data_IF_601255291091
#
_entry.id   IF_601255291091
#
_cell.length_a   1.000
_cell.length_b   1.000
_cell.length_c   1.000
_cell.angle_alpha   90.00
_cell.angle_beta   90.00
_cell.angle_gamma   90.00
#
_symmetry.space_group_name_H-M   'P 1'
#
loop_
_entity.id
_entity.type
_entity.pdbx_description
1 polymer ?
#
# COMPACT_ATOMS: atom_id res chain seq x y z
N UNK A 1 37.33 29.39 4.28
CA UNK A 1 37.97 29.73 3.24
C UNK A 1 39.57 29.52 3.50
N UNK A 2 40.01 28.92 2.25
CA UNK A 2 39.79 29.14 0.83
C UNK A 2 39.16 28.02 0.37
N UNK A 3 38.72 28.10 -0.96
CA UNK A 3 37.88 27.04 -2.04
C UNK A 3 39.28 26.69 -3.20
N UNK A 4 38.31 25.66 -3.67
CA UNK A 4 38.31 25.01 -5.02
C UNK A 4 39.82 23.56 -5.25
N UNK A 5 39.35 22.77 -5.42
CA UNK A 5 40.44 21.87 -6.33
C UNK A 5 39.56 20.96 -6.95
N UNK A 6 38.77 21.37 -8.59
CA UNK A 6 38.13 20.71 -9.36
C UNK A 6 38.53 19.39 -9.33
N UNK A 7 37.68 18.37 -9.99
CA UNK A 7 38.05 17.15 -10.26
C UNK A 7 36.71 16.60 -10.72
N UNK A 8 36.31 16.99 -12.02
CA UNK A 8 35.26 16.20 -12.58
C UNK A 8 35.83 14.81 -13.45
N UNK A 9 35.37 13.63 -12.97
CA UNK A 9 35.40 13.24 -13.81
C UNK A 9 34.12 12.08 -14.24
N UNK A 10 33.96 12.68 -16.08
CA UNK A 10 32.71 12.44 -16.69
C UNK A 10 32.45 10.95 -16.42
N UNK A 11 31.79 9.88 -16.72
CA UNK A 11 31.62 8.93 -17.74
C UNK A 11 30.25 8.68 -17.16
N UNK A 12 29.48 8.83 -18.32
CA UNK A 12 28.46 7.87 -19.17
C UNK A 12 28.58 6.47 -19.18
N UNK A 13 27.49 6.24 -18.44
CA UNK A 13 26.60 5.16 -19.33
C UNK A 13 25.39 4.27 -18.38
N UNK A 14 24.69 4.93 -18.60
CA UNK A 14 23.29 4.19 -19.19
C UNK A 14 23.00 2.65 -19.15
N UNK A 15 22.63 2.29 -17.93
CA UNK A 15 21.78 1.50 -17.78
C UNK A 15 21.11 0.97 -16.14
N UNK A 16 20.04 1.99 -15.30
CA UNK A 16 19.55 1.61 -14.74
C UNK A 16 17.99 2.13 -15.01
N UNK A 17 17.37 0.47 -15.67
CA UNK A 17 16.03 0.64 -15.73
C UNK A 17 15.70 0.91 -13.83
N UNK A 18 14.75 1.39 -13.64
CA UNK A 18 14.31 1.46 -12.21
C UNK A 18 13.28 0.20 -11.89
N UNK A 19 14.56 -0.86 -11.21
CA UNK A 19 14.01 -1.70 -11.02
C UNK A 19 12.45 -1.43 -9.66
N UNK A 20 11.39 -1.42 -10.37
CA UNK A 20 10.03 -1.60 -9.57
C UNK A 20 10.14 -2.57 -9.06
N UNK A 21 10.44 -3.03 -8.22
CA UNK A 21 10.60 -3.74 -7.24
C UNK A 21 8.97 -4.14 -6.77
N UNK A 22 7.79 -4.91 -7.84
CA UNK A 22 6.95 -5.25 -7.24
C UNK A 22 7.01 -6.40 -6.39
N UNK A 23 6.27 -6.01 -5.14
CA UNK A 23 6.10 -6.85 -4.24
C UNK A 23 5.37 -8.40 -4.26
N UNK A 24 6.15 -9.13 -4.39
CA UNK A 24 5.82 -10.25 -5.00
C UNK A 24 5.30 -11.42 -4.06
N UNK A 25 4.15 -11.36 -3.89
CA UNK A 25 3.73 -12.44 -2.37
C UNK A 25 3.65 -13.72 -2.99
N UNK A 26 4.59 -14.85 -2.27
CA UNK A 26 4.83 -16.08 -2.41
C UNK A 26 3.45 -16.83 -1.83
N UNK A 27 2.39 -17.48 -2.55
CA UNK A 27 1.39 -18.29 -2.04
C UNK A 27 2.05 -19.97 -1.26
N UNK A 28 2.35 -19.93 -0.14
CA UNK A 28 2.90 -21.07 0.76
C UNK A 28 2.29 -20.92 1.96
N UNK A 29 1.50 -21.92 2.41
CA UNK A 29 1.23 -22.52 3.59
C UNK A 29 -0.45 -21.91 4.27
N UNK A 30 -1.47 -23.17 4.12
CA UNK A 30 -2.38 -22.98 5.12
C UNK A 30 -2.08 -24.00 6.24
N UNK A 31 -2.56 -23.67 7.65
CA UNK A 31 -3.38 -23.22 8.01
C UNK A 31 -4.20 -22.71 9.39
N UNK A 32 -5.29 -22.34 9.48
CA UNK A 32 -6.13 -21.54 10.19
C UNK A 32 -6.56 -20.81 9.89
N UNK A 33 -8.13 -20.43 9.85
CA UNK A 33 -8.83 -19.64 8.97
C UNK A 33 -9.20 -18.64 10.20
N UNK A 34 -8.37 -17.24 10.27
CA UNK A 34 -9.33 -16.42 11.52
C UNK A 34 -10.79 -15.83 11.15
N UNK A 35 -11.62 -15.69 12.53
CA UNK A 35 -12.52 -15.75 12.33
C UNK A 35 -12.88 -14.83 11.09
N UNK A 36 -12.55 -13.69 10.39
CA UNK A 36 -12.36 -12.67 9.81
C UNK A 36 -12.40 -13.31 7.85
N UNK A 37 -11.92 -14.25 7.91
CA UNK A 37 -11.99 -14.67 6.42
C UNK A 37 -13.06 -15.10 5.77
N UNK A 38 -13.63 -14.06 4.81
CA UNK A 38 -14.66 -13.80 3.89
C UNK A 38 -14.36 -15.28 3.05
N UNK A 39 -14.95 -16.20 2.72
CA UNK A 39 -15.08 -16.58 1.42
C UNK A 39 -15.58 -16.26 0.22
N UNK A 40 -15.43 -16.89 -0.84
CA UNK A 40 -15.45 -16.40 -2.02
C UNK A 40 -17.21 -16.31 -2.24
N UNK A 41 -17.86 -17.03 -1.37
CA UNK A 41 -19.35 -16.53 -1.87
C UNK A 41 -19.28 -15.00 -1.24
N UNK A 42 -19.29 -15.09 0.00
CA UNK A 42 -19.15 -13.68 0.47
C UNK A 42 -18.42 -12.26 0.17
N UNK A 43 -17.40 -12.88 -0.63
CA UNK A 43 -16.80 -11.83 -1.37
C UNK A 43 -17.63 -11.87 -2.80
N UNK A 44 -17.94 -12.44 -2.98
CA UNK A 44 -18.86 -12.12 -4.70
C UNK A 44 -19.85 -11.38 -4.55
N UNK A 45 -20.45 -11.49 -3.42
CA UNK A 45 -22.47 -11.17 -3.02
C UNK A 45 -21.12 -9.12 -2.47
N UNK A 46 -20.45 -8.92 -1.66
CA UNK A 46 -19.96 -7.91 -1.46
C UNK A 46 -19.36 -7.22 -2.39
N UNK A 47 -18.25 -7.49 -3.79
CA UNK A 47 -18.51 -6.70 -4.68
C UNK A 47 -19.75 -6.38 -5.39
N UNK A 48 -21.04 -7.36 -6.01
CA UNK A 48 -22.21 -7.15 -6.39
C UNK A 48 -22.67 -6.15 -5.89
N UNK A 49 -22.72 -5.79 -4.16
CA UNK A 49 -23.41 -5.29 -3.72
C UNK A 49 -22.73 -3.46 -3.71
N UNK A 50 -22.01 -3.64 -4.71
CA UNK A 50 -21.03 -1.74 -4.94
C UNK A 50 -21.02 -2.05 -6.37
N UNK A 51 -21.12 -0.85 -6.76
CA UNK A 51 -20.81 -0.01 -8.05
C UNK A 51 -19.55 -0.62 -8.86
N UNK A 52 -19.25 -1.05 -9.95
CA UNK A 52 -17.97 -1.21 -10.34
C UNK A 52 -17.31 0.13 -10.05
N UNK A 53 -18.11 1.02 -10.65
CA UNK A 53 -16.59 2.54 -10.24
C UNK A 53 -16.44 2.67 -8.59
N UNK A 54 -17.31 2.01 -7.67
CA UNK A 54 -16.58 2.37 -6.65
C UNK A 54 -15.82 1.33 -5.63
N UNK A 55 -15.74 0.26 -6.78
CA UNK A 55 -15.16 -1.50 -6.49
C UNK A 55 -13.50 -0.91 -7.36
N UNK A 56 -13.61 0.17 -8.48
CA UNK A 56 -12.46 0.16 -9.24
C UNK A 56 -11.29 1.12 -8.21
N UNK A 57 -12.20 2.44 -8.05
CA UNK A 57 -11.33 3.15 -7.23
C UNK A 57 -11.02 2.49 -5.35
N UNK A 58 -11.76 1.76 -5.06
CA UNK A 58 -10.76 0.98 -3.91
C UNK A 58 -9.86 0.26 -4.84
N UNK A 59 -10.17 -0.38 -5.63
CA UNK A 59 -8.60 -1.31 -6.02
C UNK A 59 -7.19 -0.60 -6.68
N UNK A 60 -7.47 0.59 -6.83
CA UNK A 60 -6.72 1.97 -7.60
C UNK A 60 -6.09 2.52 -5.61
N UNK A 61 -6.91 2.75 -5.03
CA UNK A 61 -6.77 3.12 -3.55
C UNK A 61 -5.70 1.91 -3.08
N UNK A 62 -5.81 0.83 -3.27
CA UNK A 62 -5.09 -0.43 -2.59
C UNK A 62 -3.55 -0.15 -3.71
N UNK A 63 -3.54 -0.26 -5.19
CA UNK A 63 -2.59 -0.56 -5.73
C UNK A 63 -1.70 1.29 -5.09
N UNK A 64 -2.16 2.40 -5.51
CA UNK A 64 -1.51 2.98 -5.34
C UNK A 64 -0.61 3.12 -3.25
N UNK A 65 -1.11 2.41 -2.48
CA UNK A 65 -0.66 2.19 -1.03
C UNK A 65 0.72 1.36 -1.75
N UNK A 66 0.39 0.52 -2.62
CA UNK A 66 1.57 -0.70 -2.98
C UNK A 66 2.92 -0.55 -3.24
N UNK A 67 2.45 0.67 -4.19
CA UNK A 67 3.09 1.97 -5.10
C UNK A 67 4.41 2.34 -4.00
N UNK A 68 3.31 2.63 -3.29
CA UNK A 68 4.17 4.21 -2.10
C UNK A 68 5.22 3.06 -1.38
N UNK A 69 4.59 1.84 -0.90
CA UNK A 69 5.05 1.16 -0.25
C UNK A 69 6.68 0.68 -0.51
N UNK A 70 6.48 0.10 -1.82
CA UNK A 70 7.59 -0.33 -2.65
C UNK A 70 8.57 0.88 -3.09
N UNK A 71 8.04 2.77 -3.24
CA UNK A 71 8.90 3.56 -2.91
C UNK A 71 10.00 3.84 -1.60
N UNK A 72 9.05 3.52 -0.80
CA UNK A 72 9.64 3.63 1.25
C UNK A 72 10.52 2.39 1.51
N UNK A 73 10.64 1.63 0.29
CA UNK A 73 11.71 0.18 0.77
C UNK A 73 11.10 -0.70 1.68
N UNK A 74 9.22 -0.34 1.60
CA UNK A 74 8.89 -1.52 2.62
C UNK A 74 8.52 -3.14 2.21
N UNK A 75 9.04 -4.03 3.31
CA UNK A 75 9.18 -5.08 3.25
C UNK A 75 7.45 -5.67 3.19
N UNK A 76 7.00 -7.08 2.59
CA UNK A 76 5.89 -7.65 2.46
C UNK A 76 5.52 -7.57 4.13
N UNK A 77 5.98 -7.71 5.38
CA UNK A 77 5.51 -7.95 6.74
C UNK A 77 5.33 -6.27 7.16
N UNK A 78 5.50 -5.50 6.21
CA UNK A 78 4.83 -4.11 6.83
C UNK A 78 4.03 -3.46 5.85
N UNK A 79 3.73 -4.49 4.98
CA UNK A 79 2.24 -3.83 4.28
C UNK A 79 1.14 -5.14 4.85
N UNK A 80 1.52 -6.01 5.23
CA UNK A 80 0.66 -7.23 5.85
C UNK A 80 0.61 -7.72 6.64
N UNK A 81 0.09 -7.41 7.53
CA UNK A 81 -1.10 -6.43 7.45
C UNK A 81 0.21 -5.41 8.05
N UNK A 82 -0.62 -3.99 7.64
CA UNK A 82 0.08 -2.58 7.76
C UNK A 82 0.27 -2.19 9.21
N UNK A 83 1.66 -1.97 10.02
CA UNK A 83 1.23 -1.49 10.83
C UNK A 83 0.85 0.34 11.23
N UNK A 84 0.60 0.34 12.24
CA UNK A 84 -0.35 2.05 12.55
C UNK A 84 0.89 3.30 11.96
N UNK A 85 2.06 3.00 12.04
CA UNK A 85 3.16 3.82 11.71
C UNK A 85 3.42 4.26 10.11
N UNK A 86 2.84 2.87 9.71
CA UNK A 86 3.17 2.78 8.10
C UNK A 86 1.62 3.40 7.59
N UNK A 87 0.83 3.06 8.07
CA UNK A 87 -0.85 4.02 7.91
C UNK A 87 -0.30 5.49 8.20
N UNK A 88 -0.01 5.73 9.14
CA UNK A 88 0.40 7.39 9.03
C UNK A 88 0.95 7.90 8.26
N UNK A 89 2.46 7.13 8.03
CA UNK A 89 3.43 7.60 6.87
C UNK A 89 2.99 7.67 5.69
N UNK A 90 1.91 6.67 5.54
CA UNK A 90 1.37 6.77 3.95
C UNK A 90 -0.19 7.27 4.08
N UNK A 91 -0.45 8.56 5.05
CA UNK A 91 -1.56 9.34 5.39
C UNK A 91 -0.61 10.74 5.37
N UNK A 92 0.90 10.90 5.82
CA UNK A 92 1.43 12.03 5.61
C UNK A 92 1.99 12.17 4.32
N UNK A 93 2.52 11.15 3.84
CA UNK A 93 2.64 11.79 2.03
C UNK A 93 1.77 12.47 1.16
N UNK A 94 0.47 12.26 2.12
CA UNK A 94 -0.64 13.30 1.54
C UNK A 94 -0.83 14.86 1.71
N UNK A 95 -0.20 15.28 3.06
CA UNK A 95 0.08 16.17 3.68
C UNK A 95 -0.06 17.79 2.15
N UNK A 96 -0.59 18.51 2.43
CA UNK A 96 -0.79 19.47 1.53
C UNK A 96 -1.23 19.06 0.06
N UNK A 97 -1.28 18.07 -0.30
CA UNK A 97 -1.30 17.49 -1.94
C UNK A 97 -2.78 17.10 -1.95
N UNK A 98 -3.59 16.71 -1.12
CA UNK A 98 -4.97 15.97 -1.41
C UNK A 98 -5.79 16.60 -0.36
N UNK A 99 -7.08 17.02 -0.35
CA UNK A 99 -8.33 17.47 0.82
C UNK A 99 -8.01 15.47 2.06
N UNK A 100 -8.34 16.09 3.10
CA UNK A 100 -8.24 15.09 4.16
C UNK A 100 -9.31 13.90 4.13
N UNK A 101 -10.58 14.34 3.67
CA UNK A 101 -11.39 13.16 3.02
C UNK A 101 -11.06 12.03 2.21
N UNK A 102 -10.22 12.99 1.10
CA UNK A 102 -9.59 11.78 -0.03
C UNK A 102 -8.74 10.98 0.53
N UNK A 103 -7.74 11.80 1.63
CA UNK A 103 -6.95 10.50 2.19
C UNK A 103 -7.80 9.73 3.37
N UNK A 104 -8.55 9.89 3.69
CA UNK A 104 -9.39 8.87 5.08
C UNK A 104 -10.13 8.11 4.25
N UNK A 105 -10.43 8.14 2.47
CA UNK A 105 -11.11 7.34 1.50
C UNK A 105 -9.99 6.33 1.06
N UNK A 106 -8.83 6.20 1.21
CA UNK A 106 -7.67 5.82 0.56
C UNK A 106 -7.43 4.44 1.67
N UNK A 107 -7.34 5.14 2.94
CA UNK A 107 -6.78 4.11 3.87
C UNK A 107 -8.19 3.70 4.67
N UNK A 108 -9.50 3.79 4.02
CA UNK A 108 -10.34 2.71 4.37
C UNK A 108 -10.23 1.79 3.40
N UNK A 109 -9.69 2.15 2.13
CA UNK A 109 -9.87 1.08 1.19
C UNK A 109 -8.63 0.15 1.03
N UNK A 110 -6.93 0.56 1.89
CA UNK A 110 -6.54 -0.19 2.41
C UNK A 110 -6.58 -1.09 3.12
N UNK A 111 -7.57 -0.76 4.52
CA UNK A 111 -8.58 -1.46 5.17
C UNK A 111 -9.65 -2.49 4.73
N UNK A 112 -10.13 -2.51 3.67
CA UNK A 112 -10.80 -2.97 2.67
C UNK A 112 -10.30 -3.90 2.11
N UNK A 113 -8.92 -3.70 1.60
CA UNK A 113 -8.04 -4.70 0.89
C UNK A 113 -7.10 -5.81 1.80
N UNK A 114 -6.77 -5.18 3.51
CA UNK A 114 -6.50 -6.26 4.19
C UNK A 114 -7.53 -7.29 4.73
N UNK A 115 -8.70 -6.37 4.61
CA UNK A 115 -9.97 -7.40 5.05
C UNK A 115 -10.19 -8.69 4.59
N UNK A 116 -10.04 -8.18 3.19
CA UNK A 116 -10.47 -9.14 1.94
C UNK A 116 -9.10 -10.32 1.56
N UNK A 117 -7.89 -9.79 2.32
CA UNK A 117 -6.86 -11.03 2.58
C UNK A 117 -7.03 -11.98 3.99
N UNK A 118 -7.98 -11.67 4.77
CA UNK A 118 -8.89 -12.52 5.91
C UNK A 118 -7.36 -12.25 7.12
N UNK A 119 -6.84 -11.01 7.09
CA UNK A 119 -6.28 -10.69 7.64
C UNK A 119 -6.57 -9.37 8.70
N UNK A 120 -5.88 -9.67 9.75
CA UNK A 120 -6.41 -8.25 10.87
C UNK A 120 -6.10 -7.43 10.65
N UNK A 121 -7.00 -6.28 11.08
CA UNK A 121 -6.56 -4.79 10.89
C UNK A 121 -5.99 -4.50 12.06
N UNK A 122 -4.58 -4.39 12.11
CA UNK A 122 -3.49 -3.34 12.92
C UNK A 122 -3.63 -1.87 12.92
N UNK A 123 -4.46 -1.18 11.92
CA UNK A 123 -5.04 -0.12 12.65
C UNK A 123 -5.80 -0.02 13.80
N UNK A 124 -5.48 1.04 14.52
CA UNK A 124 -6.46 1.24 16.24
C UNK A 124 -7.48 1.90 15.37
N UNK A 125 -8.88 1.83 16.59
CA UNK A 125 -9.53 2.62 16.21
C UNK A 125 -9.65 4.19 15.92
N UNK A 126 -8.35 4.88 15.97
CA UNK A 126 -8.14 5.93 15.39
C UNK A 126 -7.78 6.73 14.07
N UNK A 127 -8.26 5.43 12.63
CA UNK A 127 -8.73 5.36 11.52
C UNK A 127 -9.79 5.21 11.15
N UNK A 128 -10.57 5.84 11.78
CA UNK A 128 -12.18 5.66 11.18
C UNK A 128 -12.49 6.65 10.55
#
# INVERSE_FOLDING_TARGET
MPPYRSGYVRNQDENNEPDIRKVCFTPDQQPHLPANTFDQNTMSVMNAAVSKKTLHRKTQYAAEFLTWAGDMGLEEQDVLPPSEATLCNFAASFAGKIAGGTAKAKLSAVKSWVQRKGLLWNGRDNLR
#
